data_IF_432904554413
#
_entry.id   IF_432904554413
#
_cell.length_a   1.000
_cell.length_b   1.000
_cell.length_c   1.000
_cell.angle_alpha   90.00
_cell.angle_beta   90.00
_cell.angle_gamma   90.00
#
_symmetry.space_group_name_H-M   'P 1'
#
loop_
_entity.id
_entity.type
_entity.pdbx_description
1 polymer ?
#
# COMPACT_ATOMS: atom_id res chain seq x y z
N UNK A 1 -4.01 -17.62 -9.59
CA UNK A 1 -3.64 -19.25 -9.42
C UNK A 1 -2.44 -19.49 -9.33
N UNK A 2 -1.86 -19.39 -10.47
CA UNK A 2 0.16 -20.33 -10.47
C UNK A 2 0.58 -19.53 -9.23
N UNK A 3 0.91 -18.31 -9.25
CA UNK A 3 1.61 -17.51 -8.26
C UNK A 3 1.25 -18.18 -6.18
N UNK A 4 -0.05 -18.66 -5.97
CA UNK A 4 -0.21 -19.41 -4.93
C UNK A 4 0.26 -20.86 -4.87
N UNK A 5 0.27 -21.63 -5.99
CA UNK A 5 0.65 -22.43 -6.15
C UNK A 5 2.25 -22.94 -6.20
N UNK A 6 2.93 -22.03 -6.45
CA UNK A 6 4.44 -21.26 -6.35
C UNK A 6 4.91 -21.43 -5.16
N UNK A 7 4.00 -20.19 -4.81
CA UNK A 7 4.87 -19.71 -3.08
C UNK A 7 4.48 -20.91 -2.20
N UNK A 8 3.49 -21.92 -2.14
CA UNK A 8 3.46 -23.19 -1.35
C UNK A 8 4.41 -24.49 -1.88
N UNK A 9 5.04 -24.13 -2.82
CA UNK A 9 5.45 -25.43 -3.84
C UNK A 9 6.75 -25.43 -3.36
N UNK A 10 7.11 -26.02 -2.17
CA UNK A 10 8.81 -26.13 -1.72
C UNK A 10 9.52 -27.02 -2.34
N UNK A 11 10.30 -27.38 -2.76
CA UNK A 11 11.50 -28.61 -3.17
C UNK A 11 11.65 -29.07 -2.68
N UNK A 12 12.02 -30.22 -3.00
CA UNK A 12 11.83 -31.90 -2.61
C UNK A 12 12.78 -31.66 -1.42
N UNK A 13 12.58 -32.22 0.12
CA UNK A 13 13.13 -32.48 0.93
C UNK A 13 13.60 -30.90 1.75
N UNK A 14 12.93 -30.15 1.39
CA UNK A 14 12.30 -28.20 2.02
C UNK A 14 11.37 -28.51 3.29
N UNK A 15 11.17 -28.55 4.66
CA UNK A 15 10.15 -28.40 4.87
C UNK A 15 9.98 -26.61 5.49
N UNK A 16 8.78 -26.62 5.40
CA UNK A 16 7.91 -25.45 6.01
C UNK A 16 8.17 -25.28 7.31
N UNK A 17 9.01 -23.93 8.08
CA UNK A 17 8.27 -23.81 9.65
C UNK A 17 7.04 -24.31 10.24
N UNK A 18 6.55 -24.55 11.12
CA UNK A 18 5.21 -25.11 11.52
C UNK A 18 4.16 -23.68 11.97
N UNK A 19 4.79 -22.61 12.06
CA UNK A 19 4.24 -21.35 12.19
C UNK A 19 4.21 -20.56 10.51
N UNK A 20 4.70 -20.98 9.57
CA UNK A 20 4.54 -20.73 8.17
C UNK A 20 3.69 -21.17 7.23
N UNK A 21 3.54 -22.62 7.12
CA UNK A 21 3.05 -23.61 6.90
C UNK A 21 1.78 -23.58 7.06
N UNK A 22 0.66 -23.10 7.72
CA UNK A 22 -0.33 -22.87 7.79
C UNK A 22 -0.74 -21.05 6.88
N UNK A 23 0.25 -20.33 7.11
CA UNK A 23 0.32 -19.29 6.09
C UNK A 23 -0.13 -19.13 4.55
N UNK A 24 1.01 -20.51 4.51
CA UNK A 24 1.19 -20.64 2.94
C UNK A 24 -0.30 -21.39 2.51
N UNK A 25 -0.60 -22.37 3.10
CA UNK A 25 -1.65 -23.25 2.83
C UNK A 25 -3.06 -22.15 2.43
N UNK A 26 -2.78 -21.53 3.33
CA UNK A 26 -4.72 -20.14 3.24
C UNK A 26 -4.06 -19.15 2.28
N UNK A 27 -3.00 -18.72 2.28
CA UNK A 27 -3.10 -18.20 0.76
C UNK A 27 -3.00 -18.41 -0.44
N UNK A 28 -2.74 -20.03 -0.89
CA UNK A 28 -2.46 -21.13 -1.90
C UNK A 28 -4.27 -21.19 -1.87
N UNK A 29 -5.16 -21.30 -1.00
CA UNK A 29 -6.86 -21.62 -0.87
C UNK A 29 -6.98 -20.33 -0.97
N UNK A 30 -6.55 -19.01 -0.43
CA UNK A 30 -7.05 -17.83 -1.21
C UNK A 30 -7.45 -17.29 -2.38
N UNK A 31 -6.72 -17.66 -3.19
CA UNK A 31 -6.64 -17.40 -4.75
C UNK A 31 -7.84 -17.84 -5.13
N UNK A 32 -8.18 -18.51 -4.87
CA UNK A 32 -9.81 -19.28 -5.37
C UNK A 32 -10.74 -19.23 -4.19
N UNK A 33 -10.61 -19.50 -2.87
CA UNK A 33 -11.97 -18.65 -1.99
C UNK A 33 -11.63 -17.00 -1.47
N UNK A 34 -11.01 -16.24 -2.21
CA UNK A 34 -11.30 -15.28 -1.42
C UNK A 34 -10.44 -14.83 0.01
N UNK A 35 -10.83 -13.21 0.46
CA UNK A 35 -10.00 -13.49 1.97
C UNK A 35 -8.63 -12.83 1.69
N UNK A 36 -8.03 -12.32 0.69
CA UNK A 36 -6.65 -12.62 0.11
C UNK A 36 -6.21 -10.98 1.44
N UNK A 37 -5.79 -11.20 2.07
CA UNK A 37 -4.97 -10.34 2.99
C UNK A 37 -3.63 -9.40 2.60
N UNK A 38 -3.27 -8.32 3.40
CA UNK A 38 -2.75 -7.04 2.73
C UNK A 38 -1.04 -8.08 2.28
N UNK A 39 -0.90 -8.67 3.40
CA UNK A 39 0.98 -8.91 2.71
C UNK A 39 0.46 -9.92 1.35
N UNK A 40 -0.49 -10.90 1.56
CA UNK A 40 -0.57 -11.48 0.07
C UNK A 40 -0.64 -10.97 -0.92
N UNK A 41 -1.46 -9.74 -1.35
CA UNK A 41 -1.87 -9.02 -1.79
C UNK A 41 -0.56 -8.68 -2.55
N UNK A 42 -0.16 -7.22 -1.78
CA UNK A 42 1.32 -7.10 -2.01
C UNK A 42 2.40 -8.28 -2.60
N UNK A 43 2.37 -9.20 -2.38
CA UNK A 43 3.29 -10.23 -2.89
C UNK A 43 2.58 -10.70 -4.34
N UNK A 44 1.53 -10.72 -4.40
CA UNK A 44 0.62 -11.01 -5.60
C UNK A 44 1.06 -9.60 -6.74
N UNK A 45 1.01 -8.68 -6.49
CA UNK A 45 1.40 -7.76 -7.03
C UNK A 45 2.97 -7.83 -7.61
N UNK A 46 3.89 -7.95 -6.39
CA UNK A 46 5.11 -7.82 -6.98
C UNK A 46 5.68 -9.70 -7.97
N UNK A 47 5.02 -10.12 -7.88
CA UNK A 47 5.22 -11.43 -8.36
C UNK A 47 4.29 -11.67 -9.63
N UNK A 48 3.17 -10.50 -9.43
CA UNK A 48 2.70 -10.31 -11.09
C UNK A 48 3.35 -9.57 -12.37
N UNK A 49 4.07 -8.28 -11.80
CA UNK A 49 5.20 -7.84 -12.11
C UNK A 49 6.78 -8.68 -12.73
N UNK A 50 7.14 -9.16 -11.69
CA UNK A 50 8.15 -10.08 -11.62
C UNK A 50 7.72 -11.01 -13.15
N UNK A 51 6.92 -12.03 -12.99
CA UNK A 51 6.51 -12.76 -13.89
C UNK A 51 5.96 -11.95 -15.33
N UNK A 52 5.74 -10.94 -15.42
CA UNK A 52 5.94 -9.92 -16.92
C UNK A 52 7.20 -9.39 -17.03
N UNK A 53 8.33 -10.27 -16.81
CA UNK A 53 9.72 -10.23 -17.20
C UNK A 53 10.59 -8.79 -16.45
N UNK A 54 9.96 -8.24 -15.27
CA UNK A 54 10.55 -7.30 -14.99
C UNK A 54 11.41 -7.67 -13.58
N UNK A 55 12.46 -7.03 -13.31
CA UNK A 55 13.09 -6.76 -12.57
C UNK A 55 12.45 -6.40 -11.17
N UNK A 56 11.88 -6.86 -10.03
CA UNK A 56 11.61 -6.57 -8.93
C UNK A 56 12.04 -6.64 -7.52
N UNK A 57 12.69 -5.46 -6.84
CA UNK A 57 13.83 -5.93 -5.83
C UNK A 57 13.08 -4.79 -4.95
N UNK A 58 12.78 -5.41 -3.61
CA UNK A 58 12.39 -5.03 -2.43
C UNK A 58 13.53 -4.88 -1.21
N UNK A 59 13.88 -4.02 -1.08
CA UNK A 59 14.74 -3.81 0.27
C UNK A 59 14.48 -3.28 1.44
N UNK A 60 14.74 -3.48 2.60
CA UNK A 60 14.23 -2.50 3.73
C UNK A 60 15.17 -4.14 4.96
N UNK A 61 14.92 -3.33 6.76
CA UNK A 61 15.24 -4.19 7.40
C UNK A 61 14.01 -5.16 7.90
N UNK A 62 14.78 -6.50 7.67
CA UNK A 62 13.82 -7.83 8.05
C UNK A 62 12.65 -7.66 7.02
N UNK A 63 12.92 -6.90 6.20
CA UNK A 63 12.00 -7.27 4.19
C UNK A 63 11.14 -8.62 4.12
N UNK A 64 12.19 -9.32 3.87
CA UNK A 64 11.96 -10.88 3.77
C UNK A 64 10.98 -11.38 4.54
N UNK A 65 11.23 -11.40 5.72
CA UNK A 65 9.73 -12.22 6.37
C UNK A 65 8.40 -10.91 6.63
N UNK A 66 9.04 -9.59 6.30
CA UNK A 66 8.34 -8.14 6.80
C UNK A 66 8.44 -8.27 8.90
N UNK A 67 8.32 -6.83 9.02
CA UNK A 67 8.96 -6.52 10.51
C UNK A 67 7.38 -7.27 11.29
N UNK A 68 6.52 -6.99 10.71
CA UNK A 68 5.00 -7.80 11.37
C UNK A 68 4.85 -8.99 10.96
N UNK A 69 5.64 -9.96 10.38
CA UNK A 69 5.70 -11.46 10.32
C UNK A 69 4.73 -11.48 9.04
N UNK A 70 4.18 -10.36 8.50
CA UNK A 70 3.37 -10.90 7.25
C UNK A 70 3.49 -11.07 5.74
N UNK A 71 4.71 -11.02 5.65
CA UNK A 71 5.12 -11.04 4.47
C UNK A 71 5.61 -12.27 4.14
N UNK A 72 6.82 -12.93 4.85
CA UNK A 72 7.29 -14.51 4.42
C UNK A 72 7.40 -14.46 3.04
N UNK A 73 8.43 -13.54 1.99
CA UNK A 73 8.31 -13.57 0.69
C UNK A 73 9.62 -14.63 0.38
N UNK A 74 10.39 -14.92 1.31
CA UNK A 74 11.28 -16.00 1.33
C UNK A 74 11.29 -16.59 2.41
N UNK A 75 10.82 -17.68 2.20
CA UNK A 75 11.00 -18.68 3.56
C UNK A 75 12.32 -19.39 3.56
N UNK A 76 12.13 -19.92 5.13
CA UNK A 76 13.91 -21.27 5.49
C UNK A 76 13.35 -22.18 6.24
N UNK A 77 14.40 -23.37 5.69
CA UNK A 77 14.15 -24.46 6.07
C UNK A 77 15.03 -24.70 7.59
N UNK A 78 14.01 -24.75 8.86
CA UNK A 78 14.46 -24.85 10.46
C UNK A 78 15.32 -25.82 10.72
N UNK A 79 15.29 -26.74 9.71
CA UNK A 79 16.72 -27.81 10.39
C UNK A 79 17.76 -27.58 9.44
N UNK A 80 17.60 -26.94 8.35
CA UNK A 80 19.25 -26.67 7.05
C UNK A 80 19.25 -25.43 7.36
N UNK A 81 18.55 -24.20 7.38
CA UNK A 81 18.77 -22.81 7.27
C UNK A 81 18.96 -22.40 5.69
N UNK A 82 18.73 -23.05 4.83
CA UNK A 82 18.38 -23.01 3.56
C UNK A 82 16.96 -22.06 3.38
N UNK A 83 17.58 -20.79 2.34
CA UNK A 83 16.11 -20.16 1.68
C UNK A 83 15.49 -20.76 0.49
N UNK A 84 14.50 -20.21 0.59
CA UNK A 84 13.54 -20.54 -0.91
C UNK A 84 12.82 -19.37 -1.17
N UNK A 85 12.18 -18.53 -2.20
CA UNK A 85 11.81 -18.03 -2.63
C UNK A 85 11.00 -18.43 -4.27
N UNK A 86 9.92 -19.15 -3.78
CA UNK A 86 8.95 -19.76 -5.07
C UNK A 86 8.44 -18.87 -5.92
N UNK A 87 8.55 -17.40 -5.58
CA UNK A 87 7.99 -16.31 -6.57
C UNK A 87 8.76 -16.04 -7.51
N UNK A 88 10.15 -16.11 -6.96
CA UNK A 88 11.39 -15.90 -7.98
C UNK A 88 11.68 -16.81 -8.74
N UNK A 89 11.59 -18.36 -8.22
CA UNK A 89 11.49 -19.62 -9.48
C UNK A 89 10.30 -19.11 -10.21
N UNK A 90 9.00 -18.88 -10.08
CA UNK A 90 8.25 -18.97 -11.03
C UNK A 90 8.09 -17.56 -11.83
N UNK A 91 8.87 -16.57 -11.36
CA UNK A 91 9.55 -15.45 -12.19
C UNK A 91 9.91 -15.71 -13.25
N UNK A 92 11.57 -16.72 -12.86
CA UNK A 92 12.46 -16.91 -13.82
C UNK A 92 11.68 -18.63 -15.05
N UNK A 93 11.00 -18.96 -14.41
CA UNK A 93 10.33 -20.33 -15.26
C UNK A 93 9.35 -19.58 -16.10
N UNK A 94 8.97 -18.14 -16.40
CA UNK A 94 8.69 -17.52 -17.07
C UNK A 94 9.01 -16.35 -17.98
N UNK A 95 10.12 -16.31 -17.74
CA UNK A 95 11.05 -15.33 -18.68
C UNK A 95 11.95 -14.78 -17.69
N UNK A 96 12.62 -13.79 -18.27
CA UNK A 96 13.71 -12.94 -17.74
C UNK A 96 13.46 -12.26 -16.48
N UNK A 97 12.60 -12.45 -15.80
CA UNK A 97 12.11 -11.63 -14.93
C UNK A 97 12.58 -12.25 -13.59
N UNK A 98 13.03 -11.24 -12.50
CA UNK A 98 13.15 -11.69 -11.15
C UNK A 98 12.13 -11.07 -9.86
N UNK A 99 11.77 -11.63 -8.90
CA UNK A 99 11.75 -10.96 -7.47
C UNK A 99 13.00 -11.19 -6.55
N UNK A 100 13.28 -9.87 -6.08
CA UNK A 100 14.88 -10.03 -4.95
C UNK A 100 14.25 -9.41 -4.00
N UNK A 101 14.32 -10.08 -3.07
CA UNK A 101 14.06 -9.53 -1.36
C UNK A 101 14.73 -9.67 -0.40
N UNK A 102 15.52 -8.71 -0.37
CA UNK A 102 16.68 -8.36 0.59
C UNK A 102 16.17 -7.65 2.32
N UNK A 103 17.18 -8.20 3.05
CA UNK A 103 17.02 -7.61 4.10
C UNK A 103 18.41 -6.20 4.32
N UNK A 104 17.99 -5.39 4.10
CA UNK A 104 19.23 -3.84 4.54
C UNK A 104 20.11 -4.69 5.47
N UNK A 105 21.23 -3.90 5.84
CA UNK A 105 22.19 -3.61 7.00
C UNK A 105 21.37 -2.54 7.85
N UNK A 106 21.30 -1.97 9.08
CA UNK A 106 20.36 -1.20 9.50
C UNK A 106 20.91 0.17 9.26
N UNK A 107 20.02 0.18 8.64
CA UNK A 107 20.85 2.00 8.17
C UNK A 107 19.49 2.15 6.77
N UNK A 108 18.81 3.09 7.52
CA UNK A 108 18.12 4.11 6.24
C UNK A 108 18.65 5.42 5.53
N UNK A 109 19.25 6.00 6.02
CA UNK A 109 19.68 6.75 4.94
C UNK A 109 20.90 6.22 4.09
N UNK A 110 21.88 5.52 4.23
CA UNK A 110 22.57 4.76 3.45
C UNK A 110 21.50 3.60 2.02
N UNK A 111 20.45 3.12 3.23
CA UNK A 111 19.64 2.03 2.20
C UNK A 111 18.68 2.24 1.09
N UNK A 112 17.91 3.60 1.47
CA UNK A 112 17.53 5.02 0.62
C UNK A 112 18.13 5.18 -0.33
N UNK A 113 19.15 5.83 -0.14
CA UNK A 113 19.92 6.32 -1.18
C UNK A 113 20.71 5.04 -2.17
N UNK A 114 20.44 4.03 -1.67
CA UNK A 114 21.58 3.14 -2.31
C UNK A 114 19.90 2.62 -3.28
N UNK A 115 18.73 2.36 -2.91
CA UNK A 115 17.58 2.15 -4.15
C UNK A 115 17.23 2.73 -4.64
N UNK A 116 17.41 4.56 -4.30
CA UNK A 116 17.18 5.91 -5.36
C UNK A 116 18.20 5.34 -6.24
N UNK A 117 19.51 5.23 -6.05
CA UNK A 117 20.18 5.26 -7.21
C UNK A 117 19.97 3.83 -8.09
N UNK A 118 19.89 2.83 -7.64
CA UNK A 118 19.08 1.93 -8.57
C UNK A 118 18.47 1.88 -9.14
N UNK A 119 17.45 2.99 -8.42
CA UNK A 119 16.44 3.28 -10.08
C UNK A 119 16.53 3.96 -11.43
N UNK A 120 17.64 5.05 -11.08
CA UNK A 120 18.30 5.48 -12.19
C UNK A 120 19.09 4.73 -13.09
N UNK A 121 19.36 3.38 -12.24
CA UNK A 121 20.83 2.71 -13.23
C UNK A 121 19.52 2.02 -13.93
N UNK A 122 18.72 1.14 -13.35
CA UNK A 122 17.74 0.69 -13.98
C UNK A 122 16.08 0.81 -14.23
N UNK A 123 15.89 2.17 -14.85
CA UNK A 123 14.94 2.61 -14.84
C UNK A 123 13.45 1.57 -15.30
N UNK A 124 13.77 0.48 -15.79
CA UNK A 124 12.66 -0.63 -15.89
C UNK A 124 12.05 -1.59 -14.89
N UNK A 125 13.24 -1.51 -13.47
CA UNK A 125 13.01 -2.18 -12.32
C UNK A 125 12.09 -1.37 -11.35
N UNK A 126 11.42 -2.42 -10.70
CA UNK A 126 10.18 -2.12 -9.52
C UNK A 126 11.33 -1.69 -8.79
N UNK A 127 11.48 -0.71 -8.00
CA UNK A 127 12.52 -1.37 -6.57
C UNK A 127 11.21 -0.30 -5.72
N UNK A 128 11.43 -1.57 -4.37
CA UNK A 128 10.89 -0.81 -3.16
C UNK A 128 11.80 -0.71 -1.94
N UNK A 129 11.54 0.54 -1.04
CA UNK A 129 12.57 0.32 0.21
C UNK A 129 11.30 0.09 0.96
N UNK A 130 11.33 -0.28 1.86
CA UNK A 130 10.47 -0.46 3.40
C UNK A 130 11.31 0.06 4.57
N UNK A 131 10.79 0.78 5.24
CA UNK A 131 11.04 1.26 6.46
C UNK A 131 10.51 0.09 7.58
N UNK A 132 11.49 -0.32 8.77
CA UNK A 132 10.77 -1.00 9.77
C UNK A 132 9.37 -0.53 10.10
N UNK A 133 9.59 1.25 10.81
CA UNK A 133 8.43 1.93 11.13
C UNK A 133 8.65 2.63 10.22
N UNK A 134 7.50 3.46 9.46
CA UNK A 134 7.46 4.53 8.89
C UNK A 134 8.34 5.48 9.68
N UNK A 135 7.86 5.76 11.20
CA UNK A 135 9.19 6.81 12.16
C UNK A 135 10.47 6.79 11.49
N UNK A 136 10.77 6.48 11.40
CA UNK A 136 12.15 5.85 11.04
C UNK A 136 12.75 6.39 10.11
N UNK A 137 11.68 6.68 9.07
CA UNK A 137 12.26 6.82 7.34
C UNK A 137 13.05 8.58 7.43
N UNK A 138 13.22 9.30 9.23
CA UNK A 138 13.49 10.29 9.18
C UNK A 138 14.93 10.52 8.94
N UNK A 139 15.53 9.16 9.85
CA UNK A 139 17.08 8.88 9.43
C UNK A 139 17.66 9.02 8.01
N UNK A 140 16.66 9.00 6.96
CA UNK A 140 17.16 8.86 5.60
C UNK A 140 16.17 10.12 4.68
N UNK A 141 15.87 11.54 5.85
CA UNK A 141 15.43 12.60 5.33
C UNK A 141 16.32 13.95 4.12
N UNK A 142 17.55 13.65 4.19
CA UNK A 142 18.54 13.84 3.26
C UNK A 142 18.34 13.21 1.75
N UNK A 143 17.81 11.92 1.78
CA UNK A 143 17.39 11.52 0.49
C UNK A 143 16.15 11.83 0.17
N UNK A 144 15.23 11.94 1.22
CA UNK A 144 14.43 12.82 0.80
C UNK A 144 13.87 13.72 0.15
N UNK A 145 14.77 14.32 1.12
CA UNK A 145 15.03 15.84 0.59
C UNK A 145 15.33 16.60 -0.51
N UNK A 146 16.64 16.02 -1.11
CA UNK A 146 17.34 16.50 -1.87
C UNK A 146 17.02 15.37 -3.42
N UNK A 147 16.36 14.04 -3.26
CA UNK A 147 16.40 13.39 -4.46
C UNK A 147 15.05 12.94 -5.00
N UNK A 148 14.12 12.09 -3.33
CA UNK A 148 13.10 11.79 -3.58
C UNK A 148 11.80 12.59 -4.07
N UNK A 149 12.29 13.83 -3.50
CA UNK A 149 11.29 15.09 -3.61
C UNK A 149 11.54 15.97 -4.53
N UNK A 150 12.72 16.04 -5.22
CA UNK A 150 13.21 17.01 -5.81
C UNK A 150 14.25 16.82 -7.06
N UNK A 151 14.22 15.68 -7.37
CA UNK A 151 15.79 15.28 -8.19
C UNK A 151 15.17 15.48 -9.77
N UNK A 152 13.65 15.30 -9.86
CA UNK A 152 13.07 15.65 -11.26
C UNK A 152 13.48 17.08 -11.85
N UNK A 153 12.90 18.07 -10.40
CA UNK A 153 12.86 19.71 -10.67
C UNK A 153 14.37 20.16 -10.46
N UNK A 154 15.05 19.42 -10.07
CA UNK A 154 16.78 19.92 -9.86
C UNK A 154 17.27 19.71 -11.35
N UNK A 155 17.43 18.70 -11.82
CA UNK A 155 18.15 17.50 -12.50
C UNK A 155 17.53 17.25 -13.43
N UNK A 156 16.59 16.90 -13.75
CA UNK A 156 15.36 16.50 -14.82
C UNK A 156 15.56 14.71 -14.73
N UNK A 157 15.72 14.24 -13.47
CA UNK A 157 16.26 12.84 -13.14
C UNK A 157 14.58 12.01 -12.36
N UNK A 158 14.33 11.26 -13.34
CA UNK A 158 13.11 10.36 -12.59
C UNK A 158 13.52 9.40 -11.84
N UNK A 159 12.93 9.20 -10.60
CA UNK A 159 12.61 8.01 -10.57
C UNK A 159 11.77 7.44 -10.01
N UNK A 160 11.56 5.91 -10.05
CA UNK A 160 10.63 5.18 -10.21
C UNK A 160 10.52 4.19 -8.53
N UNK A 161 11.23 4.80 -7.48
CA UNK A 161 11.49 4.50 -6.41
C UNK A 161 9.97 4.41 -5.51
N UNK A 162 9.49 3.27 -4.96
CA UNK A 162 8.55 3.11 -4.24
C UNK A 162 8.54 3.07 -2.64
N UNK A 163 8.44 4.05 -1.60
CA UNK A 163 8.79 3.72 0.01
C UNK A 163 7.74 3.23 0.61
N UNK A 164 7.87 1.90 1.12
CA UNK A 164 6.85 1.44 2.17
C UNK A 164 7.46 2.10 3.39
N UNK A 165 6.08 2.79 4.19
CA UNK A 165 5.87 3.35 5.62
C UNK A 165 4.70 2.94 5.96
N UNK A 166 5.08 1.52 7.10
CA UNK A 166 4.46 1.39 8.29
C UNK A 166 3.41 2.45 9.43
N UNK A 167 2.53 2.96 9.27
CA UNK A 167 1.52 3.86 9.90
C UNK A 167 0.54 3.58 10.37
N UNK A 168 0.09 4.13 11.62
CA UNK A 168 -1.12 4.11 12.13
C UNK A 168 -0.85 4.31 13.51
N UNK A 169 -2.00 4.95 14.23
CA UNK A 169 -2.15 4.89 15.98
C UNK A 169 -2.71 4.08 16.46
N UNK A 170 -1.77 3.52 17.01
CA UNK A 170 -2.49 1.90 17.76
C UNK A 170 -1.76 1.71 19.16
N UNK A 171 -1.23 2.78 19.76
CA UNK A 171 -0.72 2.80 20.91
C UNK A 171 0.59 1.93 21.92
N UNK A 172 1.46 2.29 20.30
CA UNK A 172 2.66 1.65 20.55
C UNK A 172 3.51 2.32 20.82
N UNK A 173 3.27 3.81 20.88
CA UNK A 173 4.23 4.75 21.77
C UNK A 173 4.58 5.53 20.00
N UNK A 174 5.50 6.92 20.51
CA UNK A 174 5.61 8.34 19.43
C UNK A 174 6.67 8.04 18.43
N UNK A 175 7.12 6.46 18.29
CA UNK A 175 7.93 6.56 17.97
C UNK A 175 7.70 5.26 16.87
N UNK A 176 6.80 4.71 16.92
CA UNK A 176 5.71 3.70 16.42
C UNK A 176 4.64 3.46 15.90
N UNK A 177 4.37 4.64 15.51
CA UNK A 177 3.23 5.56 15.18
C UNK A 177 2.83 6.03 13.84
N UNK A 178 3.82 6.87 13.71
CA UNK A 178 3.60 8.00 12.36
C UNK A 178 5.06 8.25 11.38
N UNK A 179 4.62 7.51 10.14
CA UNK A 179 5.56 7.90 9.09
C UNK A 179 5.66 9.40 9.11
N UNK A 180 4.75 10.32 9.73
CA UNK A 180 4.94 12.23 9.29
C UNK A 180 3.88 12.10 8.19
N UNK A 181 2.90 11.68 7.92
CA UNK A 181 2.67 11.73 6.31
C UNK A 181 2.52 13.82 6.38
N UNK A 182 2.38 14.30 6.81
CA UNK A 182 2.45 15.48 6.56
C UNK A 182 3.52 16.47 6.14
N UNK A 183 4.48 15.55 6.42
CA UNK A 183 6.11 16.10 5.94
C UNK A 183 6.51 15.72 4.58
N UNK A 184 5.61 14.38 3.96
CA UNK A 184 5.92 13.98 2.56
C UNK A 184 4.70 14.77 2.09
N UNK A 185 4.02 15.19 2.01
CA UNK A 185 2.71 16.09 1.54
C UNK A 185 3.27 17.52 1.39
N UNK A 186 3.99 18.60 2.66
CA UNK A 186 4.37 19.55 2.37
C UNK A 186 5.33 19.71 1.13
N UNK A 187 6.08 18.15 1.04
CA UNK A 187 7.38 18.50 0.17
C UNK A 187 6.66 18.15 -1.40
N UNK A 188 5.13 18.02 -1.45
CA UNK A 188 4.86 17.66 -2.90
C UNK A 188 4.49 19.19 -3.56
N UNK A 189 5.08 19.18 -4.79
CA UNK A 189 4.99 20.29 -5.49
C UNK A 189 4.84 19.74 -6.83
N UNK A 190 4.17 20.21 -7.75
CA UNK A 190 4.01 20.10 -9.12
C UNK A 190 3.50 18.40 -9.83
N UNK A 191 3.52 17.64 -9.09
CA UNK A 191 2.84 16.44 -8.82
C UNK A 191 4.04 15.75 -8.82
N UNK A 192 5.34 16.06 -7.98
CA UNK A 192 6.61 15.85 -7.76
C UNK A 192 6.45 13.75 -7.53
N UNK A 193 5.45 13.64 -6.48
CA UNK A 193 5.65 12.36 -6.26
C UNK A 193 4.34 12.14 -5.77
N UNK A 194 3.55 10.64 -5.83
CA UNK A 194 2.66 9.93 -5.69
C UNK A 194 2.49 9.66 -4.33
N UNK A 195 1.82 10.46 -3.10
CA UNK A 195 1.54 9.77 -1.98
C UNK A 195 -0.02 9.05 -1.59
N UNK A 196 0.30 8.18 -0.77
CA UNK A 196 -0.97 6.83 -0.91
C UNK A 196 -1.18 6.50 0.42
N UNK A 197 -2.52 6.27 0.60
CA UNK A 197 -2.69 5.52 1.84
C UNK A 197 -4.14 4.54 2.03
N UNK A 198 -3.51 3.07 0.84
CA UNK A 198 -4.16 2.56 0.79
C UNK A 198 -4.89 1.67 1.93
N UNK A 199 -6.29 1.22 1.68
CA UNK A 199 -6.81 0.59 2.72
C UNK A 199 -7.28 -0.83 2.32
N UNK A 200 -7.17 -1.29 1.82
CA UNK A 200 -7.58 -2.24 1.24
C UNK A 200 -5.94 -3.13 0.26
N UNK A 201 -5.77 -4.70 0.16
CA UNK A 201 -5.21 -5.05 -0.49
C UNK A 201 -5.45 -5.47 -1.70
N UNK A 202 -6.15 -5.19 -2.70
CA UNK A 202 -6.58 -5.06 -3.70
C UNK A 202 -6.00 -3.86 -4.18
N UNK A 203 -6.36 -2.38 -3.32
CA UNK A 203 -6.42 -1.39 -3.93
C UNK A 203 -4.44 -1.02 -3.72
N UNK A 204 -3.72 -1.17 -2.89
CA UNK A 204 -2.55 -1.41 -3.04
C UNK A 204 -1.78 -2.37 -3.99
N UNK A 205 -2.57 -3.78 -4.20
CA UNK A 205 -2.18 -4.11 -5.19
C UNK A 205 -2.34 -3.68 -6.76
N UNK A 206 -3.43 -2.69 -7.04
CA UNK A 206 -3.50 -1.65 -8.00
C UNK A 206 -2.21 -0.28 -8.65
N UNK A 207 -2.42 0.03 -6.84
CA UNK A 207 -1.45 1.29 -6.92
C UNK A 207 -0.15 0.56 -7.33
N UNK A 208 0.44 -0.33 -6.97
CA UNK A 208 1.64 -1.14 -6.87
C UNK A 208 1.74 -1.42 -8.49
N UNK A 209 0.83 -1.92 -8.78
CA UNK A 209 1.33 -2.11 -10.53
C UNK A 209 1.10 -0.95 -11.50
N UNK A 210 0.03 0.29 -11.11
CA UNK A 210 -0.11 1.33 -11.79
C UNK A 210 1.18 2.25 -11.72
N UNK A 211 1.62 2.51 -10.69
CA UNK A 211 3.00 2.93 -10.52
C UNK A 211 4.23 1.72 -11.40
N UNK A 212 4.30 0.89 -11.44
CA UNK A 212 4.87 0.42 -12.22
C UNK A 212 5.37 0.25 -13.38
N UNK A 213 3.89 -0.27 -14.14
CA UNK A 213 3.20 -0.26 -15.67
C UNK A 213 3.11 1.35 -16.45
N UNK A 214 2.84 2.01 -15.18
CA UNK A 214 3.04 3.55 -15.89
C UNK A 214 3.62 4.38 -16.21
N UNK A 215 3.86 5.36 -17.13
CA UNK A 215 4.49 5.97 -17.93
C UNK A 215 5.01 7.33 -17.23
N UNK A 216 4.68 7.51 -15.99
CA UNK A 216 5.43 8.22 -15.28
C UNK A 216 5.99 7.84 -14.19
N UNK A 217 7.26 8.47 -13.87
CA UNK A 217 8.09 7.79 -13.22
C UNK A 217 8.60 9.02 -12.29
N UNK A 218 7.82 8.89 -11.45
CA UNK A 218 8.34 9.68 -9.87
C UNK A 218 7.58 8.79 -9.26
N UNK A 219 8.49 9.02 -7.62
CA UNK A 219 8.53 8.72 -6.40
C UNK A 219 7.06 8.16 -6.13
N UNK A 220 6.67 7.06 -5.40
CA UNK A 220 5.43 6.64 -5.00
C UNK A 220 5.93 6.70 -3.57
N UNK A 221 5.40 7.29 -2.68
CA UNK A 221 5.23 6.55 -1.09
C UNK A 221 3.55 6.74 -0.83
N UNK A 222 3.66 5.38 -0.12
CA UNK A 222 2.87 4.29 0.71
C UNK A 222 3.06 4.40 1.80
N UNK A 223 2.05 4.62 2.71
CA UNK A 223 1.86 4.50 4.04
C UNK A 223 0.86 3.34 4.14
N UNK A 224 1.78 2.12 4.77
CA UNK A 224 1.39 0.95 4.77
C UNK A 224 1.32 0.85 6.11
N UNK A 225 -0.12 -0.36 6.54
CA UNK A 225 -0.77 -0.41 7.38
C UNK A 225 0.49 -1.73 8.35
N UNK A 226 -0.24 -1.13 9.95
CA UNK A 226 -0.21 -2.44 10.93
C UNK A 226 -0.86 -3.57 10.81
N UNK A 227 -2.22 -2.29 11.92
CA UNK A 227 -3.04 -3.13 12.37
C UNK A 227 -4.09 -3.93 11.35
N UNK A 228 -4.40 -3.53 9.88
CA UNK A 228 -4.96 -3.94 9.01
C UNK A 228 -4.43 -4.81 8.26
N UNK A 229 -2.95 -5.68 8.53
CA UNK A 229 -2.60 -6.72 8.20
C UNK A 229 -3.37 -7.82 8.49
N UNK A 230 -3.93 -7.44 9.26
CA UNK A 230 -4.69 -9.20 9.95
C UNK A 230 -6.10 -8.94 9.96
N UNK A 231 -7.18 -7.41 10.15
CA UNK A 231 -8.10 -7.12 9.71
C UNK A 231 -8.73 -7.92 8.67
N UNK A 232 -9.44 -8.50 9.37
CA UNK A 232 -10.58 -9.62 8.03
C UNK A 232 -11.03 -8.53 7.28
N UNK A 233 -12.05 -7.54 8.00
CA UNK A 233 -12.94 -6.64 7.17
C UNK A 233 -11.98 -6.13 6.16
N UNK A 234 -10.40 -5.78 6.20
CA UNK A 234 -9.61 -5.22 5.10
C UNK A 234 -9.03 -6.33 3.90
N UNK A 235 -9.75 -7.48 4.12
CA UNK A 235 -9.93 -9.00 3.31
C UNK A 235 -10.46 -8.23 2.04
N UNK A 236 -9.36 -8.53 0.94
CA UNK A 236 -10.02 -8.35 -0.39
C UNK A 236 -10.60 -9.98 -1.07
N UNK A 237 -11.66 -9.79 -2.14
CA UNK A 237 -12.08 -10.97 -3.16
C UNK A 237 -11.10 -11.18 -4.14
N UNK A 238 -11.07 -12.26 -4.55
CA UNK A 238 -10.63 -12.59 -5.93
C UNK A 238 -10.70 -11.29 -6.97
N UNK A 239 -11.96 -11.12 -6.96
CA UNK A 239 -12.46 -10.43 -8.08
C UNK A 239 -12.06 -9.12 -7.85
N UNK A 240 -11.45 -8.33 -6.64
CA UNK A 240 -11.60 -7.46 -6.64
C UNK A 240 -9.77 -6.69 -6.97
N UNK A 241 -9.13 -8.40 -7.37
CA UNK A 241 -7.66 -8.24 -8.47
C UNK A 241 -7.87 -8.45 -9.51
N UNK A 242 -8.99 -9.26 -10.30
CA UNK A 242 -9.02 -9.41 -11.67
C UNK A 242 -9.90 -9.14 -12.80
N UNK A 243 -11.02 -8.67 -11.70
CA UNK A 243 -12.20 -7.74 -12.41
C UNK A 243 -12.11 -6.36 -12.44
N UNK A 244 -11.63 -6.27 -10.98
CA UNK A 244 -11.26 -4.71 -11.20
C UNK A 244 -9.50 -4.18 -11.96
N UNK A 245 -9.91 -3.41 -12.66
CA UNK A 245 -8.85 -2.87 -13.51
C UNK A 245 -8.05 -1.69 -12.86
N UNK A 246 -8.17 -0.69 -11.90
CA UNK A 246 -7.85 0.41 -11.77
C UNK A 246 -7.66 0.72 -10.80
N UNK A 247 -6.72 1.14 -9.94
CA UNK A 247 -6.35 1.62 -8.53
C UNK A 247 -7.88 2.81 -8.46
N UNK A 248 -8.38 2.73 -7.22
CA UNK A 248 -9.52 3.63 -7.06
C UNK A 248 -8.42 4.98 -6.17
N UNK A 249 -8.75 6.00 -6.53
CA UNK A 249 -8.09 6.95 -5.84
C UNK A 249 -8.71 7.44 -4.42
N UNK A 250 -9.60 7.89 -5.03
CA UNK A 250 -11.06 7.98 -4.07
C UNK A 250 -12.00 6.29 -3.82
N UNK A 251 -12.77 6.32 -2.81
CA UNK A 251 -13.71 4.72 -2.63
C UNK A 251 -14.21 5.43 -1.84
N UNK A 252 -15.73 5.37 -2.50
CA UNK A 252 -16.89 5.62 -1.93
C UNK A 252 -17.44 4.97 -0.64
N UNK A 253 -18.46 5.48 -0.32
CA UNK A 253 -19.17 4.65 0.45
C UNK A 253 -20.12 3.53 0.03
N UNK A 254 -19.07 1.76 0.18
CA UNK A 254 -19.44 0.98 -0.40
C UNK A 254 -20.74 0.11 0.07
N UNK A 255 -21.80 0.77 0.74
CA UNK A 255 -22.85 -0.10 1.10
C UNK A 255 -24.01 1.34 0.32
N UNK A 256 -23.22 2.21 -0.20
CA UNK A 256 -24.71 3.55 -1.02
C UNK A 256 -23.68 3.33 -2.34
N UNK A 257 -22.95 3.42 -2.66
CA UNK A 257 -22.32 3.15 -4.21
C UNK A 257 -21.32 2.01 -4.50
N UNK A 258 -21.38 1.36 -5.33
CA UNK A 258 -20.22 0.59 -5.40
C UNK A 258 -19.13 0.95 -6.47
N UNK A 259 -18.17 -0.06 -6.47
CA UNK A 259 -16.83 0.17 -6.69
C UNK A 259 -16.72 0.97 -8.84
N UNK A 260 -18.37 0.58 -9.02
CA UNK A 260 -18.44 1.29 -10.87
C UNK A 260 -18.58 2.49 -10.93
N UNK A 261 -19.37 3.12 -9.40
CA UNK A 261 -19.86 4.74 -9.05
C UNK A 261 -21.32 4.44 -9.45
N UNK A 262 -21.99 3.21 -9.24
CA UNK A 262 -23.51 3.21 -9.10
C UNK A 262 -23.87 3.28 -7.97
N UNK A 263 -24.90 3.93 -8.19
CA UNK A 263 -25.30 4.03 -6.67
C UNK A 263 -26.59 2.54 -6.51
N UNK A 264 -26.46 2.01 -5.26
CA UNK A 264 -26.91 0.83 -4.99
C UNK A 264 -27.28 1.06 -3.64
N UNK A 265 -27.57 2.00 -2.67
CA UNK A 265 -27.35 2.20 -1.57
C UNK A 265 -28.88 3.43 -1.51
N UNK A 266 -29.47 4.00 -0.35
CA UNK A 266 -30.29 5.06 -0.40
C UNK A 266 -28.98 6.29 -0.12
N UNK A 267 -28.81 7.19 -0.81
CA UNK A 267 -28.05 7.80 -1.17
C UNK A 267 -28.41 9.75 -0.45
N UNK A 268 -30.00 9.75 -0.78
CA UNK A 268 -31.02 10.77 -0.12
C UNK A 268 -30.48 10.78 1.10
N UNK A 269 -30.55 9.92 1.69
CA UNK A 269 -30.78 9.68 3.65
C UNK A 269 -29.60 10.83 3.80
N UNK A 270 -28.51 11.00 3.29
CA UNK A 270 -26.74 11.25 3.93
C UNK A 270 -26.93 12.51 3.72
N UNK A 271 -26.74 13.18 5.08
CA UNK A 271 -26.61 14.24 5.60
C UNK A 271 -25.07 14.79 6.02
N UNK A 272 -24.41 14.00 6.33
CA UNK A 272 -23.19 14.39 6.23
C UNK A 272 -21.79 13.50 5.76
N UNK A 273 -20.99 13.93 4.83
CA UNK A 273 -19.70 13.06 4.49
C UNK A 273 -18.66 13.05 5.15
N UNK A 274 -18.49 11.68 6.05
CA UNK A 274 -16.95 11.52 6.19
C UNK A 274 -16.10 11.31 5.64
N UNK A 275 -14.92 12.24 5.07
CA UNK A 275 -13.52 11.87 4.56
C UNK A 275 -12.78 11.27 5.17
N UNK A 276 -11.79 10.54 4.93
CA UNK A 276 -11.01 10.04 5.62
C UNK A 276 -9.86 8.78 4.47
N UNK A 277 -8.83 8.62 5.90
CA UNK A 277 -8.03 8.32 4.76
C UNK A 277 -7.16 7.09 5.42
N UNK A 278 -6.64 5.76 5.43
CA UNK A 278 -6.30 5.26 6.04
C UNK A 278 -6.75 4.23 7.08
N UNK A 279 -6.33 3.34 7.91
CA UNK A 279 -7.03 2.70 9.01
C UNK A 279 -8.06 2.71 9.70
N UNK A 280 -8.52 4.57 10.02
CA UNK A 280 -9.96 5.09 10.47
C UNK A 280 -10.86 4.80 9.97
N UNK A 281 -10.86 4.45 8.64
CA UNK A 281 -12.09 4.04 8.45
C UNK A 281 -12.55 2.79 8.73
N UNK A 282 -12.07 1.88 9.18
CA UNK A 282 -12.46 0.83 9.40
C UNK A 282 -12.90 0.51 10.79
N UNK A 283 -12.52 1.65 11.65
CA UNK A 283 -13.13 2.04 13.19
C UNK A 283 -14.59 3.07 12.76
N UNK A 284 -14.20 4.05 11.73
CA UNK A 284 -15.68 4.67 11.58
C UNK A 284 -16.74 3.81 11.10
N UNK A 285 -16.20 2.49 10.26
CA UNK A 285 -17.63 1.91 9.94
C UNK A 285 -18.08 1.17 10.64
N UNK A 286 -17.19 0.49 11.51
CA UNK A 286 -17.51 -0.23 12.90
C UNK A 286 -18.29 0.46 13.53
N UNK A 287 -18.06 2.21 14.23
CA UNK A 287 -19.32 2.87 14.62
C UNK A 287 -20.39 3.43 14.08
N UNK A 288 -20.26 3.58 12.86
CA UNK A 288 -21.74 3.85 12.47
C UNK A 288 -22.10 2.68 11.76
N UNK A 289 -21.99 1.70 11.80
CA UNK A 289 -22.75 0.04 11.78
C UNK A 289 -23.21 0.01 13.26
N UNK A 290 -22.71 0.38 14.52
CA UNK A 290 -23.37 0.35 15.99
C UNK A 290 -24.25 1.45 15.93
N UNK A 291 -24.03 2.13 16.06
CA UNK A 291 -25.14 3.42 16.39
C UNK A 291 -25.93 3.65 14.97
N UNK A 292 -26.40 2.56 13.78
CA UNK A 292 -27.29 2.54 13.00
C UNK A 292 -27.64 3.73 12.14
N UNK A 293 -26.28 4.60 11.95
CA UNK A 293 -26.49 5.69 11.37
C UNK A 293 -26.39 5.68 9.95
N UNK A 294 -27.89 5.82 9.28
CA UNK A 294 -27.80 6.02 7.62
C UNK A 294 -27.76 7.29 6.70
N UNK A 295 -27.25 8.13 7.66
CA UNK A 295 -27.01 9.89 7.72
C UNK A 295 -26.13 10.52 7.36
N UNK A 296 -24.65 9.46 7.11
CA UNK A 296 -23.34 9.40 7.53
C UNK A 296 -23.20 8.05 6.28
N UNK A 297 -22.15 9.17 5.13
CA UNK A 297 -21.37 8.28 4.30
C UNK A 297 -19.95 8.31 4.68
N UNK A 298 -19.26 7.26 4.66
CA UNK A 298 -17.63 7.57 4.46
C UNK A 298 -16.69 7.57 3.25
N UNK A 299 -16.61 8.47 2.93
CA UNK A 299 -15.63 8.44 1.85
C UNK A 299 -14.17 8.23 2.30
N UNK A 300 -13.41 7.18 1.46
CA UNK A 300 -11.91 7.02 1.58
C UNK A 300 -11.16 7.80 0.79
N UNK A 301 -9.84 8.74 1.12
CA UNK A 301 -9.53 9.36 0.23
C UNK A 301 -7.71 8.28 0.32
N UNK A 302 -7.65 7.73 -0.87
CA UNK A 302 -6.37 6.63 -1.12
C UNK A 302 -5.52 7.21 -1.84
N UNK A 303 -5.77 8.14 -2.40
CA UNK A 303 -4.70 8.72 -2.78
C UNK A 303 -4.41 10.32 -2.34
N UNK A 304 -3.31 10.42 -1.29
CA UNK A 304 -3.34 11.80 -0.83
C UNK A 304 -2.58 13.08 -1.86
N UNK A 305 -1.72 12.64 -2.37
CA UNK A 305 -0.96 13.22 -3.59
C UNK A 305 -0.92 12.33 -4.78
N UNK A 306 -1.61 13.58 -6.01
CA UNK A 306 -1.92 14.43 -6.13
C UNK A 306 -3.28 14.52 -6.02
N UNK A 307 -4.05 16.03 -5.48
CA UNK A 307 -5.03 15.48 -4.64
C UNK A 307 -6.51 15.54 -6.04
N UNK A 308 -7.27 14.33 -5.60
CA UNK A 308 -8.20 13.53 -7.01
C UNK A 308 -9.21 14.39 -6.58
N UNK A 309 -9.12 15.47 -7.17
CA UNK A 309 -10.47 16.63 -6.92
C UNK A 309 -11.22 16.04 -8.08
N UNK A 310 -11.04 15.47 -9.11
CA UNK A 310 -12.82 14.54 -9.76
C UNK A 310 -12.96 14.03 -9.74
N UNK A 311 -12.40 13.13 -8.62
CA UNK A 311 -12.86 11.78 -7.91
C UNK A 311 -13.93 12.08 -6.60
N UNK A 312 -12.94 13.10 -6.06
CA UNK A 312 -13.86 13.81 -4.72
C UNK A 312 -14.96 14.41 -5.34
N UNK A 313 -15.39 15.59 -6.25
CA UNK A 313 -16.26 15.47 -6.55
C UNK A 313 -17.09 14.67 -7.31
N UNK A 314 -17.17 13.83 -7.93
CA UNK A 314 -18.00 12.52 -8.33
C UNK A 314 -18.56 11.74 -7.17
N UNK A 315 -17.57 12.07 -6.01
CA UNK A 315 -17.99 11.03 -4.91
C UNK A 315 -18.94 12.09 -4.15
N UNK A 316 -19.05 13.07 -4.52
CA UNK A 316 -19.74 14.73 -3.56
C UNK A 316 -21.01 14.52 -4.12
N UNK A 317 -21.12 14.01 -5.47
CA UNK A 317 -22.31 14.36 -6.28
C UNK A 317 -23.34 13.13 -6.15
N UNK A 318 -22.92 11.93 -5.18
CA UNK A 318 -23.75 10.99 -5.17
C UNK A 318 -24.52 10.98 -4.14
N UNK A 319 -24.30 12.29 -3.12
CA UNK A 319 -24.99 12.90 -2.07
C UNK A 319 -25.89 14.10 -1.82
N UNK A 320 -27.04 13.97 -2.79
CA UNK A 320 -27.13 15.36 -3.14
C UNK A 320 -27.82 16.19 -1.92
N UNK A 321 -28.35 15.49 -0.91
CA UNK A 321 -28.86 16.12 0.26
C UNK A 321 -27.40 16.35 1.79
N UNK A 322 -26.36 15.90 1.51
CA UNK A 322 -25.39 15.93 2.44
C UNK A 322 -25.27 17.67 2.72
N UNK A 323 -25.07 18.30 3.77
CA UNK A 323 -25.13 19.35 4.43
C UNK A 323 -23.96 19.61 5.16
N UNK A 324 -22.71 19.02 5.24
CA UNK A 324 -21.81 18.96 6.45
C UNK A 324 -20.83 17.88 5.65
N UNK A 325 -19.52 18.41 5.38
CA UNK A 325 -18.41 17.50 5.11
C UNK A 325 -17.27 17.29 6.16
N UNK A 326 -16.97 16.33 6.77
CA UNK A 326 -15.98 16.32 8.06
C UNK A 326 -14.63 15.57 7.36
N UNK A 327 -13.53 16.08 7.86
CA UNK A 327 -12.28 15.26 7.41
C UNK A 327 -12.09 14.59 8.35
N UNK A 328 -11.73 13.58 8.75
CA UNK A 328 -11.44 12.54 10.31
C UNK A 328 -10.65 11.80 9.94
N UNK A 329 -9.36 11.67 10.59
CA UNK A 329 -8.35 11.27 10.79
C UNK A 329 -7.62 10.51 11.87
N UNK A 330 -6.92 9.70 12.79
CA UNK A 330 -6.62 9.65 13.67
C UNK A 330 -5.00 10.48 14.43
N UNK A 331 -4.28 10.86 13.27
CA UNK A 331 -3.39 11.34 13.50
C UNK A 331 -3.86 12.73 14.44
N UNK A 332 -2.56 14.03 15.01
CA UNK A 332 -2.57 15.18 15.70
C UNK A 332 -3.42 15.81 14.50
N UNK A 333 -4.08 17.21 15.02
CA UNK A 333 -4.38 18.10 14.06
C UNK A 333 -3.15 19.11 13.35
N UNK A 334 -2.19 18.56 13.99
CA UNK A 334 -1.10 19.42 13.09
C UNK A 334 0.26 18.26 12.32
N UNK A 335 -0.25 16.80 12.21
CA UNK A 335 0.05 15.93 11.57
C UNK A 335 -1.21 15.55 10.10
N UNK A 336 -0.44 13.87 9.64
CA UNK A 336 -1.43 13.56 8.80
C UNK A 336 -1.70 14.46 7.81
N UNK A 337 -2.70 13.98 6.97
CA UNK A 337 -3.37 14.81 5.47
C UNK A 337 -3.96 16.29 6.28
N UNK A 338 -4.45 15.94 6.99
CA UNK A 338 -5.21 17.38 7.41
C UNK A 338 -4.66 18.74 7.18
N UNK A 339 -3.66 19.33 7.52
CA UNK A 339 -2.99 20.29 7.17
C UNK A 339 -2.67 20.72 5.64
N UNK A 340 -2.64 19.81 5.06
CA UNK A 340 -2.58 20.26 3.60
C UNK A 340 -3.42 20.02 2.83
N UNK A 341 -4.88 19.22 2.88
CA UNK A 341 -5.99 19.51 2.84
C UNK A 341 -7.24 20.54 2.78
N UNK A 342 -6.82 21.09 4.62
CA UNK A 342 -7.52 22.00 4.48
C UNK A 342 -6.74 23.52 4.42
N UNK A 343 -5.32 23.74 3.47
CA UNK A 343 -5.51 24.31 2.63
C UNK A 343 -5.95 24.00 1.18
N UNK A 344 -6.45 22.92 0.50
CA UNK A 344 -6.83 22.68 -0.75
C UNK A 344 -7.98 22.89 -0.82
N UNK A 345 -8.90 22.20 0.05
CA UNK A 345 -10.44 21.67 0.11
C UNK A 345 -11.46 22.84 0.18
N UNK A 346 -10.42 24.52 0.72
CA UNK A 346 -11.50 25.80 1.12
C UNK A 346 -11.68 26.36 -0.03
#
# INVERSE_FOLDING_TARGET
VEIGQAYSHVPEGFELHPRVAPVAKKRTESVTDGGIDWGWGELIAFSSLANSGRLVRLAGEDSRRGTFTQRHAVVFDPRTGEEFNGLNELAQEKGDGKFLVYNSALTEYAGMGFEYGYTLGNQDAVVAWEAQFGDFANGAQTIIDEYVSSGEAKWGETSGLILLLPHGYEGQGPDHSSARIERFLQLCAEGSMTVAQPTTPANHFHLLRRHALGTMKRPLVVFTPKSMLRNKDAASSVADFTEVDSFQSVINDPRLVDIEGNVVGDTDKVETIMLCSGKIYYELEKRRAKDKRDDVAIVRIEMLHPIPFNRLRDAFESYPNAKEIRFVQDEPANQGPWPFYNEHLR
#
